data_IF_052799329561
#
_entry.id   IF_052799329561
#
_cell.length_a   1.000
_cell.length_b   1.000
_cell.length_c   1.000
_cell.angle_alpha   90.00
_cell.angle_beta   90.00
_cell.angle_gamma   90.00
#
_symmetry.space_group_name_H-M   'P 1'
#
loop_
_entity.id
_entity.type
_entity.pdbx_description
1 polymer ?
#
# COMPACT_ATOMS: atom_id res chain seq x y z
N UNK A 1 12.10 8.83 5.26
CA UNK A 1 10.90 7.92 4.09
C UNK A 1 11.24 6.68 4.48
N UNK A 2 10.42 5.46 4.51
CA UNK A 2 10.54 4.32 5.03
C UNK A 2 9.93 3.29 3.98
N UNK A 3 11.12 2.31 3.55
CA UNK A 3 10.15 1.67 2.55
C UNK A 3 10.15 -0.20 3.12
N UNK A 4 9.32 -0.88 3.14
CA UNK A 4 8.84 -1.85 3.12
C UNK A 4 8.30 -3.06 2.20
N UNK A 5 8.99 -3.69 2.12
CA UNK A 5 9.04 -5.41 1.36
C UNK A 5 7.90 -6.18 1.84
N UNK A 6 6.76 -6.60 1.48
CA UNK A 6 5.84 -7.39 2.03
C UNK A 6 5.31 -8.18 1.44
N UNK A 7 5.71 -9.63 1.60
CA UNK A 7 4.93 -11.06 1.18
C UNK A 7 3.83 -11.00 1.58
N UNK A 8 2.32 -11.33 0.83
CA UNK A 8 1.36 -11.29 1.40
C UNK A 8 0.48 -12.25 0.15
N UNK A 9 -0.02 -13.28 0.84
CA UNK A 9 -0.65 -14.88 -0.79
C UNK A 9 0.52 -15.21 -1.18
N UNK A 10 1.66 -14.98 -1.52
CA UNK A 10 2.46 -15.10 -2.60
C UNK A 10 2.35 -14.15 -3.23
N UNK A 11 1.73 -12.74 -3.16
CA UNK A 11 2.53 -11.71 -3.96
C UNK A 11 3.53 -10.33 -3.05
N UNK A 12 4.32 -10.33 -3.75
CA UNK A 12 4.99 -9.22 -3.21
C UNK A 12 4.30 -7.70 -3.34
N UNK A 13 4.71 -6.83 -2.39
CA UNK A 13 4.05 -5.66 -1.94
C UNK A 13 4.85 -4.84 -1.70
N UNK A 14 5.33 -3.56 -2.27
CA UNK A 14 6.29 -2.77 -1.74
C UNK A 14 5.38 -1.19 -1.28
N UNK A 15 5.48 -1.17 0.31
CA UNK A 15 4.70 -0.19 1.24
C UNK A 15 6.49 1.01 1.17
N UNK A 16 5.71 2.15 0.94
CA UNK A 16 6.77 3.46 1.14
C UNK A 16 5.48 4.28 2.44
N UNK A 17 6.28 4.88 3.49
CA UNK A 17 5.80 5.83 4.00
C UNK A 17 6.79 7.17 4.08
N UNK A 18 6.08 7.95 3.86
CA UNK A 18 6.87 9.27 4.55
C UNK A 18 5.69 10.14 4.96
N UNK A 19 6.47 10.53 6.31
CA UNK A 19 6.16 11.62 7.20
C UNK A 19 5.72 13.19 6.73
N UNK A 20 4.77 13.30 6.30
CA UNK A 20 4.84 14.93 5.93
C UNK A 20 3.81 14.97 6.35
N UNK A 21 4.17 16.36 6.80
CA UNK A 21 3.13 17.69 7.45
C UNK A 21 1.84 18.08 6.30
N UNK A 22 1.20 17.32 5.04
CA UNK A 22 0.33 17.71 3.87
C UNK A 22 0.06 16.69 3.46
N UNK A 23 -0.69 16.54 2.31
CA UNK A 23 -0.77 15.65 1.94
C UNK A 23 0.17 15.78 0.41
N UNK A 24 0.83 14.89 0.75
CA UNK A 24 2.03 14.97 -0.46
C UNK A 24 1.47 14.49 -1.72
N UNK A 25 1.52 15.52 -2.77
CA UNK A 25 0.87 15.76 -3.82
C UNK A 25 1.15 14.20 -4.64
N UNK A 26 2.04 13.25 -4.68
CA UNK A 26 2.17 12.50 -5.04
C UNK A 26 1.96 11.12 -4.73
N UNK A 27 1.44 11.31 -3.27
CA UNK A 27 0.66 9.84 -2.59
C UNK A 27 -0.74 9.79 -2.69
N UNK A 28 -1.08 8.86 -3.73
CA UNK A 28 -2.56 8.90 -3.72
C UNK A 28 -2.88 7.65 -3.05
N UNK A 29 -2.34 6.93 -1.74
CA UNK A 29 -2.83 6.19 -1.14
C UNK A 29 -2.86 6.62 0.20
N UNK A 30 -3.26 6.30 1.32
CA UNK A 30 -4.03 6.71 2.10
C UNK A 30 -2.64 7.51 3.27
N UNK A 31 -2.90 8.80 3.47
CA UNK A 31 -2.32 10.23 4.12
C UNK A 31 -0.87 9.68 3.17
N UNK A 32 -0.10 9.12 4.26
CA UNK A 32 1.76 8.92 4.30
C UNK A 32 2.36 7.80 3.98
N UNK A 33 1.15 7.38 3.02
CA UNK A 33 1.39 5.91 2.33
C UNK A 33 1.21 5.33 1.17
N UNK A 34 2.11 4.65 0.76
CA UNK A 34 2.21 4.26 -0.83
C UNK A 34 2.38 2.93 -1.09
N UNK A 35 1.09 2.01 -1.43
CA UNK A 35 1.28 0.65 -1.93
C UNK A 35 1.54 0.61 -3.41
N UNK A 36 2.49 -0.64 -3.57
CA UNK A 36 2.88 -0.72 -5.10
C UNK A 36 2.96 -1.97 -4.91
N UNK A 37 2.47 -2.73 -6.19
CA UNK A 37 2.36 -4.35 -6.25
C UNK A 37 3.96 -4.86 -7.16
N UNK A 38 3.60 -6.19 -7.62
CA UNK A 38 5.05 -6.94 -7.91
C UNK A 38 5.24 -6.55 -9.56
N UNK A 39 4.15 -5.60 -10.01
CA UNK A 39 3.93 -4.80 -11.72
C UNK A 39 4.53 -3.31 -11.36
N UNK A 40 4.89 -2.71 -9.83
CA UNK A 40 4.98 -1.45 -9.38
C UNK A 40 3.74 -0.90 -9.75
N UNK A 41 2.27 -0.99 -9.72
CA UNK A 41 1.29 -0.74 -10.13
C UNK A 41 1.01 -0.32 -8.78
N UNK A 42 0.05 0.86 -8.62
CA UNK A 42 -0.48 1.53 -7.09
C UNK A 42 -1.45 0.77 -7.30
N UNK A 43 -1.93 0.35 -5.52
CA UNK A 43 -2.90 -0.16 -5.65
C UNK A 43 -3.97 0.67 -5.28
N UNK A 44 -5.09 0.80 -6.55
CA UNK A 44 -5.77 1.44 -6.22
C UNK A 44 -6.82 1.85 -5.16
N UNK A 45 -7.23 2.61 -4.05
CA UNK A 45 -8.13 2.94 -3.21
C UNK A 45 -8.87 3.55 -3.22
N UNK A 46 -9.31 4.36 -4.22
CA UNK A 46 -10.73 5.27 -4.27
C UNK A 46 -11.45 4.55 -5.18
N UNK A 47 -12.95 5.34 -5.00
CA UNK A 47 -13.96 4.66 -5.60
C UNK A 47 -14.76 6.35 -6.19
N UNK A 48 -14.64 5.97 -7.77
CA UNK A 48 -15.73 7.18 -8.18
C UNK A 48 -16.85 6.80 -8.59
N UNK A 49 -17.96 7.89 -9.02
CA UNK A 49 -19.03 7.76 -9.15
C UNK A 49 -19.34 6.67 -10.57
N UNK A 50 -18.20 6.75 -11.15
CA UNK A 50 -18.87 6.14 -13.04
C UNK A 50 -18.09 4.72 -12.78
N UNK A 51 -17.44 4.07 -11.82
CA UNK A 51 -17.17 2.96 -11.23
C UNK A 51 -18.12 1.53 -11.32
N UNK A 52 -17.49 1.18 -12.57
CA UNK A 52 -18.81 0.00 -12.11
C UNK A 52 -18.47 -0.99 -11.03
N UNK A 53 -19.93 -1.79 -11.01
CA UNK A 53 -19.82 -2.51 -9.64
C UNK A 53 -18.40 -3.28 -9.20
N UNK A 54 -18.19 -4.30 -10.31
CA UNK A 54 -16.71 -4.78 -10.03
C UNK A 54 -15.34 -4.01 -9.65
N UNK A 55 -15.47 -3.22 -10.29
CA UNK A 55 -14.40 -1.71 -9.68
C UNK A 55 -14.66 -1.47 -8.54
N UNK A 56 -15.76 -1.29 -7.91
CA UNK A 56 -15.86 -1.14 -6.43
C UNK A 56 -15.68 -2.41 -5.78
N UNK A 57 -16.19 -2.87 -6.16
CA UNK A 57 -15.69 -5.07 -5.56
C UNK A 57 -14.53 -4.72 -5.26
N UNK A 58 -13.37 -4.92 -6.24
CA UNK A 58 -12.18 -4.64 -6.20
C UNK A 58 -11.83 -3.84 -5.45
N UNK A 59 -11.90 -2.20 -5.28
CA UNK A 59 -11.48 -1.16 -4.17
C UNK A 59 -11.65 -1.47 -3.16
N UNK A 60 -12.86 -1.98 -3.12
CA UNK A 60 -12.98 -2.96 -1.29
C UNK A 60 -12.37 -3.40 -1.04
N UNK A 61 -11.62 -4.70 -1.35
CA UNK A 61 -10.70 -5.89 -1.04
C UNK A 61 -9.26 -4.78 -1.28
N UNK A 62 -9.01 -4.19 -2.35
CA UNK A 62 -7.69 -3.02 -1.77
C UNK A 62 -7.36 -2.83 -0.41
N UNK A 63 -8.65 -2.16 -0.40
CA UNK A 63 -9.06 -0.95 1.36
C UNK A 63 -8.45 -2.18 2.50
N UNK A 64 -9.20 -3.02 2.76
CA UNK A 64 -8.72 -4.49 3.57
C UNK A 64 -7.14 -5.15 2.95
N UNK A 65 -6.40 -5.07 2.42
CA UNK A 65 -5.59 -5.41 1.79
C UNK A 65 -4.30 -4.27 2.52
N UNK A 66 -4.72 -3.34 2.13
CA UNK A 66 -3.38 -1.77 2.32
C UNK A 66 -3.50 -1.71 3.81
N UNK A 67 -4.69 -1.86 4.44
CA UNK A 67 -5.14 -2.07 5.83
C UNK A 67 -4.42 -2.97 6.23
N UNK A 68 -3.82 -4.30 6.25
CA UNK A 68 -3.25 -5.36 6.71
C UNK A 68 -1.58 -4.99 6.22
N UNK A 69 -1.52 -4.83 4.94
CA UNK A 69 -0.11 -4.07 4.75
C UNK A 69 0.22 -3.23 5.63
N UNK A 70 -0.28 -1.57 5.65
CA UNK A 70 -0.04 -0.99 6.45
C UNK A 70 0.09 -1.00 8.25
N UNK A 71 -0.73 -2.38 8.59
CA UNK A 71 -0.39 -3.06 9.86
C UNK A 71 0.69 -3.16 10.06
N UNK A 72 1.12 -4.17 9.07
CA UNK A 72 2.10 -5.24 9.27
C UNK A 72 3.32 -4.09 9.50
N UNK A 73 3.72 -2.40 8.48
CA UNK A 73 4.82 -1.94 8.52
C UNK A 73 4.76 -1.41 9.74
N UNK A 74 3.19 -1.31 10.50
CA UNK A 74 3.36 -0.19 11.74
C UNK A 74 3.93 -0.89 12.77
N UNK A 75 3.91 -1.98 13.06
CA UNK A 75 4.08 -3.39 13.44
C UNK A 75 5.29 -3.57 14.00
N UNK A 76 5.97 -3.40 12.96
CA UNK A 76 7.63 -3.42 12.48
C UNK A 76 8.50 -2.57 12.18
N UNK A 77 8.21 -1.27 12.66
CA UNK A 77 8.52 -0.09 11.71
C UNK A 77 9.72 0.18 12.10
N UNK A 78 10.02 -0.24 13.31
CA UNK A 78 11.70 -0.09 14.29
C UNK A 78 12.88 -1.34 14.16
N UNK A 79 11.82 -2.49 13.31
CA UNK A 79 12.37 -3.30 13.31
C UNK A 79 12.54 -4.17 12.38
N UNK A 80 12.05 -3.98 10.95
CA UNK A 80 11.77 -4.22 9.84
C UNK A 80 13.13 -4.37 9.05
N UNK A 81 13.37 -5.61 8.37
CA UNK A 81 14.78 -6.03 7.96
C UNK A 81 14.19 -6.70 6.53
N UNK A 82 14.32 -6.14 4.99
CA UNK A 82 13.74 -6.54 4.51
C UNK A 82 14.35 -7.21 4.12
N UNK A 83 14.21 -8.98 3.69
CA UNK A 83 14.95 -9.62 2.90
C UNK A 83 15.77 -9.00 1.53
N UNK A 84 16.92 -8.82 1.58
CA UNK A 84 16.73 -8.94 0.02
C UNK A 84 17.26 -10.03 -0.48
N UNK A 85 16.45 -10.33 -1.81
CA UNK A 85 16.83 -11.56 -2.67
C UNK A 85 18.23 -11.29 -3.24
N UNK A 86 18.84 -12.09 -2.96
CA UNK A 86 20.84 -12.43 -3.87
C UNK A 86 20.30 -12.52 -5.50
#
# INVERSE_FOLDING_TARGET
IKHFTVEYKGKTYYVEYANSDGIAGYLFNRYDWEILDEELEELCLYEFQNDTKEEKQQIKKNRILANNLISFCMKHFNDYKPKLND
#
